data_IF_756784786093
#
_entry.id   IF_756784786093
#
_cell.length_a   1.000
_cell.length_b   1.000
_cell.length_c   1.000
_cell.angle_alpha   90.00
_cell.angle_beta   90.00
_cell.angle_gamma   90.00
#
_symmetry.space_group_name_H-M   'P 1'
#
loop_
_entity.id
_entity.type
_entity.pdbx_description
1 polymer ?
#
# COMPACT_ATOMS: atom_id res chain seq x y z
N UNK A 1 9.12 13.13 -1.58
CA UNK A 1 8.07 12.66 -1.49
C UNK A 1 7.10 13.44 -2.21
N UNK A 2 6.52 12.88 -3.56
CA UNK A 2 5.46 13.71 -4.47
C UNK A 2 4.31 14.32 -3.39
N UNK A 3 4.03 15.62 -3.85
CA UNK A 3 3.43 16.58 -3.52
C UNK A 3 2.11 16.26 -3.52
N UNK A 4 1.53 15.63 -4.81
CA UNK A 4 0.51 14.71 -5.09
C UNK A 4 -0.09 13.61 -3.61
N UNK A 5 0.82 12.53 -3.54
CA UNK A 5 0.73 11.73 -2.70
C UNK A 5 0.52 12.26 -0.81
N UNK A 6 1.21 13.01 -0.78
CA UNK A 6 1.05 14.03 0.14
C UNK A 6 -0.40 14.49 0.27
N UNK A 7 -0.79 15.01 -0.39
CA UNK A 7 -2.40 15.84 -0.61
C UNK A 7 -3.39 14.29 -0.60
N UNK A 8 -3.00 13.35 -0.69
CA UNK A 8 -4.05 12.23 -0.61
C UNK A 8 -4.01 11.52 0.91
N UNK A 9 -2.44 11.46 1.40
CA UNK A 9 -2.54 10.97 2.70
C UNK A 9 -3.04 11.85 3.88
N UNK A 10 -3.24 13.26 3.49
CA UNK A 10 -3.70 14.54 4.51
C UNK A 10 -5.05 13.92 4.05
N UNK A 11 -5.74 13.11 3.00
CA UNK A 11 -7.02 13.71 2.36
C UNK A 11 -7.88 12.26 3.42
N UNK A 12 -7.05 11.34 3.17
CA UNK A 12 -7.74 9.67 3.19
C UNK A 12 -7.38 9.25 4.61
N UNK A 13 -8.31 8.58 6.03
CA UNK A 13 -8.14 8.29 6.80
C UNK A 13 -7.40 6.76 6.67
N UNK A 14 -7.94 5.86 5.83
CA UNK A 14 -7.03 4.52 5.78
C UNK A 14 -6.75 4.54 4.17
N UNK A 15 -5.80 3.70 3.68
CA UNK A 15 -5.44 3.38 2.20
C UNK A 15 -4.34 2.86 2.11
N UNK A 16 -3.96 2.69 0.87
CA UNK A 16 -2.98 1.75 0.30
C UNK A 16 -2.41 2.84 -1.18
N UNK A 17 -1.08 2.77 -1.09
CA UNK A 17 -0.45 3.67 -2.48
C UNK A 17 0.66 2.83 -2.98
N UNK A 18 1.11 3.32 -4.14
CA UNK A 18 2.06 2.69 -5.04
C UNK A 18 3.14 3.63 -5.36
N UNK A 19 4.21 4.07 -4.51
CA UNK A 19 5.06 4.90 -6.01
C UNK A 19 6.28 3.94 -6.29
N UNK A 20 7.25 4.57 -6.61
CA UNK A 20 8.74 3.62 -7.39
C UNK A 20 9.75 4.64 -7.32
N UNK A 21 10.95 4.72 -6.72
CA UNK A 21 12.43 5.62 -7.29
C UNK A 21 13.11 4.78 -7.55
N UNK A 22 14.05 4.50 -9.00
CA UNK A 22 14.66 3.74 -9.87
C UNK A 22 13.65 2.31 -9.88
N UNK A 23 14.60 1.53 -9.39
CA UNK A 23 14.38 0.12 -9.38
C UNK A 23 13.41 -0.29 -7.82
N UNK A 24 13.32 0.75 -7.23
CA UNK A 24 12.58 0.24 -5.39
C UNK A 24 11.32 0.76 -6.06
N UNK A 25 10.17 -0.27 -5.24
CA UNK A 25 9.29 -0.17 -5.13
C UNK A 25 8.46 0.49 -3.54
N UNK A 26 7.81 1.32 -3.35
CA UNK A 26 7.37 1.71 -1.78
C UNK A 26 6.18 1.82 -2.32
N UNK A 27 5.51 0.91 -1.22
CA UNK A 27 3.94 0.73 -0.96
C UNK A 27 3.93 1.18 0.17
N UNK A 28 2.86 2.39 0.37
CA UNK A 28 2.64 3.06 1.60
C UNK A 28 1.11 2.54 1.80
N UNK A 29 0.86 2.55 3.69
CA UNK A 29 -0.57 2.27 4.07
C UNK A 29 -0.54 3.09 4.98
N UNK A 30 -1.77 3.90 4.66
CA UNK A 30 -2.25 4.42 6.22
C UNK A 30 -3.35 3.82 6.54
N UNK A 31 -3.23 3.17 8.41
CA UNK A 31 -4.22 2.60 8.35
C UNK A 31 -4.07 2.91 10.13
N UNK A 32 -5.16 2.60 11.00
CA UNK A 32 -5.16 2.76 12.30
C UNK A 32 -4.22 2.02 13.05
N UNK A 33 -3.88 2.27 14.09
CA UNK A 33 -2.60 1.89 15.48
C UNK A 33 -3.24 0.21 15.51
N UNK A 34 -3.96 0.11 15.56
CA UNK A 34 -4.52 -1.64 16.35
C UNK A 34 -3.77 -2.70 14.72
N UNK A 35 -4.19 -2.28 13.65
CA UNK A 35 -3.77 -2.75 12.61
C UNK A 35 -2.33 -2.97 12.44
N UNK A 36 -1.76 -1.75 12.13
CA UNK A 36 -0.11 -1.53 12.31
C UNK A 36 0.27 -2.22 13.14
N UNK A 37 0.03 -2.54 14.75
CA UNK A 37 0.92 -3.76 15.64
C UNK A 37 -0.04 -4.93 15.53
N UNK A 38 -0.67 -4.86 14.38
CA UNK A 38 -1.00 -6.20 14.00
C UNK A 38 0.13 -7.06 13.25
N UNK A 39 0.72 -5.82 12.59
CA UNK A 39 1.91 -6.29 11.90
C UNK A 39 2.97 -6.39 12.16
N UNK A 40 3.34 -5.45 13.28
CA UNK A 40 4.31 -5.46 13.96
C UNK A 40 4.94 -6.76 14.86
N UNK A 41 3.25 -7.01 15.16
CA UNK A 41 3.54 -8.61 15.84
C UNK A 41 3.66 -9.87 14.66
N UNK A 42 4.15 -10.01 13.94
CA UNK A 42 3.90 -11.00 12.72
C UNK A 42 2.83 -10.81 12.15
N UNK A 43 1.77 -10.78 12.07
CA UNK A 43 0.65 -10.53 11.33
C UNK A 43 1.09 -10.60 9.66
N UNK A 44 0.36 -11.63 8.88
CA UNK A 44 0.94 -12.16 7.54
C UNK A 44 0.02 -10.77 7.12
N UNK A 45 1.23 -10.32 5.76
CA UNK A 45 0.22 -9.16 4.77
C UNK A 45 0.14 -10.00 3.64
N UNK A 46 -1.20 -10.05 2.83
CA UNK A 46 -1.00 -10.11 1.63
C UNK A 46 -1.20 -8.75 0.31
N UNK A 47 -0.45 -8.68 -0.14
CA UNK A 47 -0.50 -7.94 -1.54
C UNK A 47 -2.04 -8.16 -2.42
N UNK A 48 -3.19 -7.61 -2.71
CA UNK A 48 -3.83 -8.23 -3.66
C UNK A 48 -4.35 -7.13 -4.97
N UNK A 49 -3.67 -8.00 -5.85
CA UNK A 49 -4.04 -6.83 -7.12
C UNK A 49 -5.32 -7.47 -7.74
N UNK A 50 -6.49 -6.71 -8.02
CA UNK A 50 -7.34 -6.99 -9.09
C UNK A 50 -7.39 -6.37 -10.39
N UNK A 51 -7.70 -6.70 -11.40
CA UNK A 51 -7.68 -6.96 -12.59
C UNK A 51 -9.17 -6.60 -13.04
N UNK A 52 -9.74 -5.53 -13.93
CA UNK A 52 -11.16 -5.50 -14.03
C UNK A 52 -10.82 -5.29 -15.95
N UNK A 53 -10.70 -6.29 -16.54
CA UNK A 53 -10.10 -6.45 -18.20
C UNK A 53 -11.44 -5.38 -18.63
N UNK A 54 -12.50 -5.42 -18.38
CA UNK A 54 -13.84 -4.82 -18.59
C UNK A 54 -13.80 -3.04 -18.68
N UNK A 55 -12.81 -2.69 -17.96
CA UNK A 55 -12.75 -1.03 -18.01
C UNK A 55 -11.37 -0.41 -17.67
N UNK A 56 -10.35 -1.83 -18.13
CA UNK A 56 -8.64 -1.16 -17.47
C UNK A 56 -8.84 -0.75 -16.18
N UNK A 57 -9.37 -1.36 -14.92
CA UNK A 57 -8.97 -0.76 -13.61
C UNK A 57 -7.95 -1.79 -12.85
N UNK A 58 -7.38 -1.19 -12.50
CA UNK A 58 -6.71 -1.73 -11.25
C UNK A 58 -6.89 -1.51 -9.91
N UNK A 59 -6.73 -2.49 -9.20
CA UNK A 59 -7.32 -1.91 -7.49
C UNK A 59 -6.19 -2.93 -6.80
N UNK A 60 -5.45 -1.89 -6.47
CA UNK A 60 -4.65 -2.60 -5.55
C UNK A 60 -4.94 -2.11 -4.07
N UNK A 61 -5.33 -3.60 -3.25
CA UNK A 61 -5.71 -4.14 -1.86
C UNK A 61 -4.16 -4.62 -0.78
N UNK A 62 -4.56 -4.36 0.16
CA UNK A 62 -3.45 -5.17 1.36
C UNK A 62 -4.72 -5.91 2.16
N UNK A 63 -4.53 -7.02 2.75
CA UNK A 63 -4.98 -7.54 3.35
C UNK A 63 -4.72 -7.52 4.38
N UNK A 64 -4.25 -7.48 5.82
CA UNK A 64 -3.73 -8.12 6.75
C UNK A 64 -4.89 -9.05 8.12
N UNK A 65 -4.52 -10.29 8.03
CA UNK A 65 -4.93 -10.93 9.13
C UNK A 65 -4.15 -10.28 10.35
N UNK A 66 -5.53 -10.43 11.27
CA UNK A 66 -5.10 -10.20 12.80
C UNK A 66 -4.49 -11.43 13.49
N UNK A 67 -4.06 -11.32 14.59
CA UNK A 67 -3.84 -12.82 15.37
C UNK A 67 -4.57 -13.99 15.47
N UNK A 68 -5.84 -14.19 15.34
CA UNK A 68 -7.08 -14.66 15.52
C UNK A 68 -7.99 -14.95 13.80
N UNK A 69 -7.10 -14.73 12.67
CA UNK A 69 -7.35 -14.66 11.22
C UNK A 69 -8.42 -13.69 10.97
N UNK A 70 -8.78 -12.72 11.45
CA UNK A 70 -9.95 -12.03 11.16
C UNK A 70 -9.46 -10.91 10.12
N UNK A 71 -9.88 -10.87 8.42
CA UNK A 71 -8.89 -10.46 7.30
C UNK A 71 -9.65 -8.78 7.88
N UNK A 72 -8.50 -7.98 7.80
CA UNK A 72 -8.22 -6.74 7.59
C UNK A 72 -8.01 -6.19 6.01
N UNK A 73 -9.14 -5.71 5.66
CA UNK A 73 -9.51 -5.32 3.69
C UNK A 73 -8.84 -3.49 3.69
N UNK A 74 -7.45 -3.55 3.86
CA UNK A 74 -7.48 -1.75 2.59
C UNK A 74 -7.27 -2.09 1.53
N UNK A 75 -8.01 -1.57 0.50
CA UNK A 75 -8.42 -1.45 -0.55
C UNK A 75 -7.80 0.36 -1.01
N UNK A 76 -7.01 0.49 -2.10
CA UNK A 76 -6.76 1.13 -3.56
C UNK A 76 -7.89 2.56 -3.09
N UNK A 77 -7.83 3.73 -2.77
CA UNK A 77 -9.03 4.45 -3.82
C UNK A 77 -8.75 4.84 -4.59
N UNK A 78 -9.78 4.71 -5.76
CA UNK A 78 -9.62 4.73 -7.44
C UNK A 78 -8.74 5.63 -7.80
N UNK A 79 -8.20 5.44 -8.50
CA UNK A 79 -6.77 6.58 -9.17
C UNK A 79 -7.02 6.52 -10.59
N UNK A 80 -6.28 7.47 -11.62
CA UNK A 80 -5.89 7.24 -12.85
C UNK A 80 -4.47 6.32 -13.41
N UNK A 81 -4.67 5.56 -14.11
CA UNK A 81 -3.62 4.60 -14.54
C UNK A 81 -2.20 5.08 -14.40
N UNK A 82 -2.04 6.34 -14.65
CA UNK A 82 -0.84 6.93 -14.99
C UNK A 82 -0.50 7.80 -14.01
N UNK A 83 -1.36 7.59 -12.74
CA UNK A 83 -0.96 8.14 -11.44
C UNK A 83 -0.36 7.50 -10.09
N UNK A 84 -0.43 6.21 -10.99
CA UNK A 84 0.54 4.78 -10.24
C UNK A 84 1.93 4.58 -10.53
N UNK A 85 2.40 5.32 -9.69
CA UNK A 85 3.62 5.23 -10.21
C UNK A 85 4.66 4.43 -9.82
N UNK A 86 5.23 2.93 -10.67
CA UNK A 86 5.93 1.68 -9.78
C UNK A 86 4.51 0.65 -10.51
N UNK A 87 3.63 0.94 -10.45
CA UNK A 87 2.35 -0.16 -11.31
C UNK A 87 3.15 -0.75 -11.78
N UNK A 88 3.91 -0.62 -13.34
CA UNK A 88 4.40 -1.68 -14.24
C UNK A 88 5.81 -2.08 -13.67
N UNK A 89 5.97 -2.05 -13.17
CA UNK A 89 7.47 -1.84 -12.55
C UNK A 89 7.03 -3.36 -11.59
N UNK A 90 6.22 -3.11 -10.69
CA UNK A 90 5.86 -3.92 -9.83
C UNK A 90 4.92 -5.05 -10.42
N UNK A 91 4.18 -4.71 -11.70
CA UNK A 91 3.54 -5.88 -12.21
C UNK A 91 4.76 -6.98 -13.19
N UNK A 92 5.80 -6.06 -13.71
CA UNK A 92 6.70 -6.91 -14.71
C UNK A 92 7.90 -7.57 -13.33
N UNK A 93 7.44 -7.12 -12.26
CA UNK A 93 8.83 -7.83 -11.17
C UNK A 93 9.89 -7.51 -11.15
N UNK A 94 10.39 -6.20 -12.33
CA UNK A 94 11.85 -6.16 -12.24
C UNK A 94 12.53 -4.76 -11.46
N UNK A 95 11.98 -5.20 -10.23
CA UNK A 95 12.29 -4.52 -9.16
C UNK A 95 13.64 -4.81 -7.94
N UNK A 96 14.25 -4.02 -7.90
CA UNK A 96 15.11 -4.26 -6.70
C UNK A 96 14.94 -4.79 -5.26
N UNK A 97 13.65 -4.41 -5.08
CA UNK A 97 13.06 -4.63 -3.63
C UNK A 97 11.65 -3.71 -3.18
N UNK A 98 11.16 -4.21 -2.46
CA UNK A 98 9.41 -3.38 -1.78
C UNK A 98 9.86 -2.75 -0.34
N UNK A 99 9.37 -1.61 -0.59
CA UNK A 99 9.30 -1.30 1.07
C UNK A 99 8.30 -0.74 1.75
N UNK A 100 7.67 -1.39 2.24
CA UNK A 100 6.25 -0.98 2.81
C UNK A 100 6.53 0.18 3.96
N UNK A 101 5.92 1.13 4.06
CA UNK A 101 5.94 2.49 5.19
C UNK A 101 4.23 2.26 5.42
N UNK A 102 4.45 2.44 6.73
CA UNK A 102 2.77 2.73 7.60
C UNK A 102 3.02 4.30 7.93
N UNK A 103 2.20 4.96 7.74
CA UNK A 103 1.24 5.95 8.56
C UNK A 103 -0.04 6.03 9.17
N UNK A 104 -0.16 6.18 10.57
CA UNK A 104 -1.38 6.12 11.11
C UNK A 104 -2.54 7.55 10.39
N UNK A 105 -3.97 6.98 10.95
CA UNK A 105 -4.70 7.75 10.31
C UNK A 105 -4.42 9.64 10.60
N UNK A 106 -3.21 10.11 11.39
CA UNK A 106 -2.78 11.40 11.58
C UNK A 106 -1.78 11.86 10.61
N UNK A 107 -1.51 10.68 9.48
CA UNK A 107 -0.42 10.80 8.84
C UNK A 107 0.98 10.90 9.48
N UNK A 108 1.27 10.62 10.48
CA UNK A 108 2.59 10.51 11.44
C UNK A 108 2.73 8.71 10.75
N UNK A 109 4.32 8.73 10.35
CA UNK A 109 5.11 7.83 9.93
C UNK A 109 5.39 6.89 11.29
N UNK A 110 4.74 5.61 10.96
CA UNK A 110 5.00 4.12 12.23
C UNK A 110 5.98 3.65 12.15
N UNK A 111 5.98 3.09 10.71
CA UNK A 111 6.46 1.82 11.10
C UNK A 111 7.57 1.75 9.24
N UNK A 112 8.15 1.22 8.69
CA UNK A 112 9.29 0.85 7.71
C UNK A 112 9.31 -0.80 7.29
N UNK A 113 9.15 -1.24 6.31
CA UNK A 113 9.53 -3.03 6.48
C UNK A 113 9.77 -3.16 5.09
N UNK A 114 11.03 -3.68 5.12
CA UNK A 114 11.31 -3.94 3.84
C UNK A 114 11.29 -5.65 3.19
N UNK A 115 10.81 -6.02 2.08
CA UNK A 115 10.34 -6.91 1.63
C UNK A 115 11.56 -7.20 0.55
N UNK A 116 12.39 -8.59 0.34
CA UNK A 116 12.93 -9.10 -0.78
C UNK A 116 12.21 -9.69 -1.68
#
# INVERSE_FOLDING_TARGET
>A
MNTKLLAYLNNELHGVWIDSENRNIHIILKSSIPIIKSVWSGAPIHLLVGLSTKKNILVIGMLIEDNVDNPFLLAYPPREEDEIKGLDLLLSGDYDGIQLTFFDSHTMRVMDLKIK
#
